data_IF_643676771616
#
_entry.id   IF_643676771616
#
_cell.length_a   1.000
_cell.length_b   1.000
_cell.length_c   1.000
_cell.angle_alpha   90.00
_cell.angle_beta   90.00
_cell.angle_gamma   90.00
#
_symmetry.space_group_name_H-M   'P 1'
#
loop_
_entity.id
_entity.type
_entity.pdbx_description
1 polymer ?
#
# COMPACT_ATOMS: atom_id res chain seq x y z
N UNK A 1 1.48 -17.10 -6.63
CA UNK A 1 0.47 -15.95 -6.29
C UNK A 1 0.87 -15.09 -6.67
N UNK A 2 2.74 -14.61 -6.01
CA UNK A 2 3.66 -13.61 -6.64
C UNK A 2 3.93 -13.20 -8.06
N UNK A 3 3.41 -14.37 -8.97
CA UNK A 3 3.37 -13.63 -10.40
C UNK A 3 2.38 -12.93 -11.03
N UNK A 4 1.33 -12.47 -10.03
CA UNK A 4 0.26 -11.85 -10.14
C UNK A 4 0.39 -10.24 -9.51
N UNK A 5 1.63 -10.29 -8.60
CA UNK A 5 1.97 -9.30 -8.12
C UNK A 5 3.05 -8.45 -8.81
N UNK A 6 2.97 -7.19 -9.64
CA UNK A 6 3.81 -6.56 -10.25
C UNK A 6 5.46 -6.30 -9.39
N UNK A 7 5.04 -6.46 -7.94
CA UNK A 7 6.42 -5.98 -7.75
C UNK A 7 7.38 -7.13 -7.00
N UNK A 8 6.63 -8.29 -7.77
CA UNK A 8 7.11 -9.76 -7.63
C UNK A 8 7.47 -10.47 -6.67
N UNK A 9 6.64 -10.06 -5.41
CA UNK A 9 6.82 -10.62 -4.19
C UNK A 9 5.87 -10.05 -3.19
N UNK A 10 5.47 -10.89 -2.47
CA UNK A 10 4.21 -11.13 -1.34
C UNK A 10 4.94 -10.18 -0.43
N UNK A 11 3.77 -8.60 0.07
CA UNK A 11 4.41 -7.71 0.84
C UNK A 11 5.10 -8.85 2.53
N UNK A 12 6.09 -7.63 2.99
CA UNK A 12 5.91 -8.05 4.31
C UNK A 12 6.01 -7.07 5.65
N UNK A 13 5.51 -7.25 6.66
CA UNK A 13 5.58 -5.80 7.95
C UNK A 13 5.70 -4.64 7.21
N UNK A 14 7.12 -4.52 7.27
CA UNK A 14 7.78 -3.77 6.83
C UNK A 14 7.37 -2.48 6.07
N UNK A 15 6.70 -3.28 4.56
CA UNK A 15 6.16 -2.53 3.96
C UNK A 15 5.00 -1.63 3.96
N UNK A 16 3.89 -1.99 5.37
CA UNK A 16 2.82 -1.09 5.67
C UNK A 16 3.64 -0.13 7.15
N UNK A 17 4.75 -0.18 7.19
CA UNK A 17 5.43 0.75 8.25
C UNK A 17 5.35 2.32 7.71
N UNK A 18 5.91 2.68 6.35
CA UNK A 18 5.92 3.91 5.82
C UNK A 18 4.85 4.54 5.74
N UNK A 19 3.86 3.76 4.77
CA UNK A 19 2.19 3.83 4.60
C UNK A 19 1.56 4.36 6.09
N UNK A 20 1.78 3.64 7.10
CA UNK A 20 1.34 3.74 8.38
C UNK A 20 1.34 5.08 9.12
N UNK A 21 2.78 5.38 9.36
CA UNK A 21 3.54 6.86 9.23
C UNK A 21 3.14 7.98 8.68
N UNK A 22 3.04 7.84 7.32
CA UNK A 22 2.33 8.96 6.39
C UNK A 22 1.22 9.28 6.81
N UNK A 23 0.22 8.67 7.00
CA UNK A 23 -1.09 8.50 7.47
C UNK A 23 -0.81 9.01 8.54
N UNK A 24 -0.53 8.64 9.96
CA UNK A 24 -0.50 9.24 11.00
C UNK A 24 0.13 10.43 11.10
N UNK A 25 0.69 11.12 10.35
CA UNK A 25 1.73 12.39 10.04
C UNK A 25 0.87 13.63 9.72
N UNK A 26 1.35 15.01 9.86
CA UNK A 26 0.74 16.14 9.03
C UNK A 26 0.83 15.98 7.87
N UNK A 27 1.46 15.19 7.46
CA UNK A 27 1.34 15.20 5.63
C UNK A 27 -0.02 14.94 5.00
N UNK A 28 -1.08 14.03 6.22
CA UNK A 28 -1.91 13.73 5.96
C UNK A 28 -2.94 14.60 5.85
N UNK A 29 -2.58 15.38 6.64
CA UNK A 29 -3.22 16.44 7.58
C UNK A 29 -5.23 16.74 6.49
N UNK A 30 -5.38 16.56 5.48
CA UNK A 30 -6.46 17.27 4.35
C UNK A 30 -6.58 15.74 3.81
N UNK A 31 -6.15 14.16 4.13
CA UNK A 31 -6.44 12.87 3.40
C UNK A 31 -7.61 12.27 4.94
N UNK A 32 -8.68 11.79 4.11
CA UNK A 32 -9.64 11.03 4.87
C UNK A 32 -10.71 10.59 4.16
N UNK A 33 -11.72 9.50 4.62
CA UNK A 33 -12.32 8.68 3.70
C UNK A 33 -11.78 7.89 2.44
N UNK A 34 -9.97 8.01 2.46
CA UNK A 34 -9.75 7.61 1.32
C UNK A 34 -9.13 6.44 1.70
N UNK A 35 -8.63 5.18 0.80
CA UNK A 35 -8.02 3.75 1.05
C UNK A 35 -6.65 3.73 0.44
N UNK A 36 -5.62 3.88 1.20
CA UNK A 36 -4.04 3.79 0.50
C UNK A 36 -3.92 2.18 -0.14
N UNK A 37 -3.72 1.95 -1.26
CA UNK A 37 -4.02 0.52 -1.33
C UNK A 37 -2.01 0.39 -0.92
N UNK A 38 -1.84 -0.69 -0.15
CA UNK A 38 -0.17 -1.31 0.22
C UNK A 38 0.10 -2.52 -0.50
N UNK A 39 0.01 -3.19 -1.61
CA UNK A 39 -0.37 -4.65 -2.21
C UNK A 39 0.70 -4.84 -3.30
N UNK A 40 1.69 -3.75 -3.24
CA UNK A 40 2.48 -4.59 -4.29
C UNK A 40 2.48 -4.48 -5.59
N UNK A 41 1.11 -3.95 -6.16
CA UNK A 41 0.22 -3.55 -7.43
C UNK A 41 -0.55 -4.38 -7.90
N UNK A 42 -0.96 -5.44 -6.61
CA UNK A 42 -1.36 -6.57 -6.92
C UNK A 42 -3.07 -6.29 -7.80
N UNK A 43 -4.07 -5.22 -7.12
CA UNK A 43 -5.05 -4.68 -7.30
C UNK A 43 -5.13 -4.11 -8.92
N UNK A 44 -4.22 -3.59 -9.58
CA UNK A 44 -3.95 -3.58 -11.03
C UNK A 44 -4.19 -4.41 -11.89
N UNK A 45 -3.45 -5.51 -11.44
CA UNK A 45 -3.48 -6.87 -11.83
C UNK A 45 -4.50 -7.88 -12.34
N UNK A 46 -6.18 -7.16 -11.30
CA UNK A 46 -7.06 -8.07 -11.20
C UNK A 46 -8.12 -7.30 -11.97
N UNK A 47 -7.78 -6.53 -12.29
CA UNK A 47 -8.75 -6.15 -14.13
C UNK A 47 -8.68 -6.74 -14.90
#
# INVERSE_FOLDING_TARGET
MEGRIPLGRTGVPSDLAGPAVFLGSDMSSYITGAQLLVDGGLFVNLQ
#
